data_IF_177840192706
#
_entry.id   IF_177840192706
#
_cell.length_a   1.000
_cell.length_b   1.000
_cell.length_c   1.000
_cell.angle_alpha   90.00
_cell.angle_beta   90.00
_cell.angle_gamma   90.00
#
_symmetry.space_group_name_H-M   'P 1'
#
loop_
_entity.id
_entity.type
_entity.pdbx_description
1 polymer ?
#
# COMPACT_ATOMS: atom_id res chain seq x y z
N UNK A 1 -3.98 20.96 -26.03
CA UNK A 1 -4.03 20.10 -26.13
C UNK A 1 -5.68 19.39 -25.86
N UNK A 2 -6.51 18.82 -26.89
CA UNK A 2 -8.08 18.24 -25.82
C UNK A 2 -7.59 17.14 -25.92
N UNK A 3 -7.61 16.87 -24.56
CA UNK A 3 -8.13 15.61 -23.91
C UNK A 3 -9.58 15.06 -24.15
N UNK A 4 -9.51 14.34 -25.24
CA UNK A 4 -11.76 13.87 -25.05
C UNK A 4 -11.90 13.16 -23.56
N UNK A 5 -12.65 13.74 -22.73
CA UNK A 5 -13.30 13.56 -21.58
C UNK A 5 -14.07 12.16 -21.66
N UNK A 6 -14.25 11.49 -22.96
CA UNK A 6 -14.86 10.06 -23.43
C UNK A 6 -13.79 9.32 -23.11
N UNK A 7 -12.72 9.54 -23.58
CA UNK A 7 -11.75 8.41 -23.11
C UNK A 7 -11.19 8.43 -21.87
N UNK A 8 -10.69 9.63 -21.01
CA UNK A 8 -10.25 9.94 -19.65
C UNK A 8 -11.32 9.10 -18.60
N UNK A 9 -12.75 8.74 -19.09
CA UNK A 9 -13.77 8.78 -18.25
C UNK A 9 -13.87 6.70 -17.88
N UNK A 10 -13.36 6.45 -19.92
CA UNK A 10 -13.30 4.93 -19.77
C UNK A 10 -12.41 4.71 -19.50
N UNK A 11 -10.72 4.94 -19.36
CA UNK A 11 -9.97 4.66 -18.59
C UNK A 11 -9.83 4.27 -16.99
N UNK A 12 -10.63 5.79 -16.26
CA UNK A 12 -11.14 5.21 -15.11
C UNK A 12 -11.63 4.30 -14.62
N UNK A 13 -13.44 4.38 -15.78
CA UNK A 13 -14.27 2.98 -15.40
C UNK A 13 -13.37 1.87 -15.96
N UNK A 14 -12.63 1.36 -16.66
CA UNK A 14 -11.86 0.25 -16.92
C UNK A 14 -11.28 0.02 -15.59
N UNK A 15 -10.12 1.06 -15.24
CA UNK A 15 -9.36 1.01 -13.95
C UNK A 15 -10.09 0.70 -12.85
N UNK A 16 -10.93 1.34 -12.11
CA UNK A 16 -12.52 0.72 -11.42
C UNK A 16 -13.31 -0.15 -11.53
N UNK A 17 -13.32 -1.12 -13.06
CA UNK A 17 -13.87 -2.29 -13.06
C UNK A 17 -12.52 -3.55 -12.51
N UNK A 18 -11.69 -3.24 -12.88
CA UNK A 18 -10.55 -4.25 -12.75
C UNK A 18 -10.41 -4.35 -10.86
N UNK A 19 -10.49 -3.08 -10.66
CA UNK A 19 -10.15 -2.77 -9.26
C UNK A 19 -11.33 -3.37 -7.99
N UNK A 20 -12.33 -2.87 -8.88
CA UNK A 20 -14.07 -3.02 -7.86
C UNK A 20 -14.28 -4.57 -7.98
N UNK A 21 -13.80 -5.42 -6.29
CA UNK A 21 -14.47 -6.46 -6.15
C UNK A 21 -13.09 -7.69 -6.08
N UNK A 22 -12.26 -7.02 -6.90
CA UNK A 22 -10.88 -8.03 -6.78
C UNK A 22 -9.83 -7.33 -5.94
N UNK A 23 -9.58 -8.32 -5.07
CA UNK A 23 -8.26 -8.05 -3.86
C UNK A 23 -6.74 -8.58 -4.67
N UNK A 24 -5.81 -8.01 -4.68
CA UNK A 24 -4.11 -8.05 -5.72
C UNK A 24 -4.52 -8.43 -6.88
N UNK A 25 -4.38 -6.95 -7.75
CA UNK A 25 -4.57 -7.03 -8.72
C UNK A 25 -3.29 -7.47 -9.56
N UNK A 26 -2.90 -7.70 -10.45
CA UNK A 26 -1.77 -7.95 -11.14
C UNK A 26 -0.86 -6.87 -11.61
N UNK A 27 0.12 -6.21 -11.18
CA UNK A 27 0.59 -5.06 -11.63
C UNK A 27 0.95 -4.74 -13.52
N UNK A 28 1.02 -5.73 -13.75
CA UNK A 28 1.37 -5.58 -15.48
C UNK A 28 0.06 -5.65 -15.99
N UNK A 29 -1.36 -6.33 -15.21
CA UNK A 29 -2.62 -6.08 -15.90
C UNK A 29 -2.87 -4.33 -15.77
N UNK A 30 -2.49 -3.69 -14.81
CA UNK A 30 -3.07 -2.37 -14.44
C UNK A 30 -1.87 -1.66 -15.62
N UNK A 31 -0.66 -2.00 -15.76
CA UNK A 31 0.10 -0.97 -16.58
C UNK A 31 0.01 -1.59 -17.71
N UNK A 32 -0.50 -2.66 -18.55
CA UNK A 32 -1.23 -2.64 -19.99
C UNK A 32 -2.38 -1.49 -20.07
N UNK A 33 -3.33 -1.74 -19.11
CA UNK A 33 -4.80 -0.86 -19.04
C UNK A 33 -4.17 0.45 -19.20
N UNK A 34 -3.43 1.20 -18.49
CA UNK A 34 -2.65 2.38 -18.85
C UNK A 34 -2.19 2.86 -19.99
N UNK A 35 -0.80 2.17 -20.49
CA UNK A 35 -1.15 1.84 -21.69
C UNK A 35 -1.53 2.02 -23.28
N UNK A 36 -2.76 1.34 -22.75
CA UNK A 36 -3.81 1.00 -23.89
C UNK A 36 -4.54 2.61 -23.92
N UNK A 37 -4.25 3.24 -23.08
CA UNK A 37 -5.25 4.73 -22.68
C UNK A 37 -3.95 5.70 -23.40
N UNK A 38 -4.19 5.85 -24.94
CA UNK A 38 -3.50 6.55 -25.80
C UNK A 38 -3.93 8.39 -25.40
N UNK A 39 -3.97 8.31 -23.95
CA UNK A 39 -4.14 10.05 -23.83
C UNK A 39 -3.29 10.29 -22.57
N UNK A 40 -2.76 11.93 -22.72
CA UNK A 40 -2.30 12.07 -21.69
C UNK A 40 -3.04 12.28 -20.35
N UNK A 41 -2.91 11.67 -19.21
CA UNK A 41 -3.90 11.03 -18.15
C UNK A 41 -3.81 12.46 -17.85
N UNK A 42 -4.72 13.19 -17.80
CA UNK A 42 -5.34 14.56 -16.82
C UNK A 42 -4.70 14.56 -14.94
N UNK A 43 -4.02 15.65 -14.55
CA UNK A 43 -3.57 15.65 -13.68
C UNK A 43 -4.64 15.42 -12.46
N UNK A 44 -6.09 15.37 -12.46
CA UNK A 44 -6.81 15.14 -11.84
C UNK A 44 -7.08 13.35 -11.72
N UNK A 45 -7.00 12.88 -13.15
CA UNK A 45 -7.15 11.54 -13.08
C UNK A 45 -5.59 10.95 -12.78
N UNK A 46 -4.94 11.35 -12.93
CA UNK A 46 -3.43 10.96 -12.11
C UNK A 46 -3.25 10.59 -11.22
N UNK A 47 -4.06 11.65 -10.24
CA UNK A 47 -4.40 10.99 -8.44
C UNK A 47 -5.28 10.09 -8.44
N UNK A 48 -6.28 9.69 -8.98
CA UNK A 48 -6.97 8.97 -8.61
C UNK A 48 -6.12 7.54 -9.15
N UNK A 49 -5.50 7.24 -9.84
CA UNK A 49 -4.10 6.25 -10.45
C UNK A 49 -3.16 6.10 -9.52
N UNK A 50 -2.52 7.25 -8.71
CA UNK A 50 -1.60 7.15 -7.97
C UNK A 50 -2.46 6.59 -6.53
N UNK A 51 -3.52 6.94 -6.16
CA UNK A 51 -4.41 6.25 -5.27
C UNK A 51 -5.05 4.96 -5.28
N UNK A 52 -4.85 3.95 -6.42
CA UNK A 52 -5.64 2.76 -6.90
C UNK A 52 -4.39 2.13 -7.11
N UNK A 53 -3.06 2.55 -7.18
CA UNK A 53 -1.76 1.62 -7.17
C UNK A 53 -1.42 1.93 -5.57
N UNK A 54 -1.60 2.64 -5.06
CA UNK A 54 -1.49 2.89 -3.68
C UNK A 54 -2.20 1.46 -2.95
N UNK A 55 -3.11 1.38 -2.74
CA UNK A 55 -3.94 0.39 -2.53
C UNK A 55 -3.69 -0.87 -2.66
N UNK A 56 -3.41 -1.27 -4.30
CA UNK A 56 -3.00 -2.17 -4.69
C UNK A 56 -1.43 -2.45 -3.90
N UNK A 57 -0.41 -1.67 -4.11
CA UNK A 57 0.64 -1.77 -3.34
C UNK A 57 0.48 -2.20 -1.91
N UNK A 58 -0.62 -1.70 -0.93
CA UNK A 58 -0.58 -1.70 0.12
C UNK A 58 -1.42 -3.01 0.30
N UNK A 59 -2.03 -3.68 -0.24
CA UNK A 59 -2.46 -5.09 -0.52
C UNK A 59 -1.13 -6.35 -0.32
N UNK A 60 -0.28 -6.09 -1.46
CA UNK A 60 0.57 -6.69 -1.97
C UNK A 60 1.39 -6.84 -1.20
N UNK A 61 2.35 -5.50 -0.64
CA UNK A 61 3.12 -5.77 0.48
C UNK A 61 2.86 -6.53 1.97
N UNK A 62 1.40 -6.36 2.16
CA UNK A 62 0.46 -7.16 3.38
C UNK A 62 0.82 -8.52 3.03
N UNK A 63 0.64 -9.27 1.99
CA UNK A 63 0.67 -10.58 1.70
C UNK A 63 1.75 -10.60 2.16
N UNK A 64 3.28 -10.10 1.53
CA UNK A 64 4.58 -10.44 1.37
C UNK A 64 4.31 -10.66 2.79
N UNK A 65 4.38 -9.80 3.49
CA UNK A 65 5.06 -9.21 5.24
C UNK A 65 4.88 -9.77 5.97
N UNK A 66 3.37 -10.41 5.76
CA UNK A 66 2.68 -11.34 6.61
C UNK A 66 3.12 -12.92 6.15
N UNK A 67 3.50 -13.52 5.00
CA UNK A 67 3.50 -14.69 4.56
C UNK A 67 4.64 -15.58 5.66
N UNK A 68 5.03 -16.52 5.74
CA UNK A 68 5.89 -17.31 6.64
C UNK A 68 6.96 -17.57 6.04
N UNK A 69 8.07 -16.92 7.33
CA UNK A 69 9.75 -16.21 6.56
C UNK A 69 10.17 -17.92 6.15
N UNK A 70 10.18 -19.27 6.65
CA UNK A 70 10.33 -20.46 6.07
C UNK A 70 10.20 -20.77 4.52
N UNK A 71 8.46 -20.37 4.99
CA UNK A 71 7.98 -20.53 2.89
C UNK A 71 7.50 -18.93 2.57
N UNK A 72 8.28 -18.05 2.05
CA UNK A 72 7.40 -16.69 1.98
C UNK A 72 6.94 -16.70 0.73
N UNK A 73 5.99 -15.91 0.36
CA UNK A 73 4.87 -15.71 -1.10
C UNK A 73 6.21 -15.09 -2.09
N UNK A 74 6.55 -15.73 -2.89
CA UNK A 74 7.52 -14.85 -3.73
C UNK A 74 6.57 -13.93 -4.60
N UNK A 75 5.01 -14.31 -5.10
CA UNK A 75 4.32 -13.96 -6.21
C UNK A 75 3.82 -12.62 -5.54
N UNK A 76 3.65 -12.51 -3.86
CA UNK A 76 2.89 -11.20 -3.47
C UNK A 76 4.62 -9.96 -3.45
N UNK A 77 5.85 -10.75 -3.02
CA UNK A 77 7.05 -10.11 -3.23
C UNK A 77 7.25 -9.44 -4.50
N UNK A 78 7.35 -10.31 -5.59
CA UNK A 78 6.99 -9.28 -6.84
C UNK A 78 6.08 -8.69 -7.33
N UNK A 79 4.73 -8.82 -7.01
CA UNK A 79 3.49 -7.83 -7.30
C UNK A 79 4.20 -6.30 -6.36
N UNK A 80 4.21 -6.75 -5.43
CA UNK A 80 4.91 -5.31 -4.37
C UNK A 80 5.79 -4.27 -4.94
N UNK A 81 7.23 -5.19 -5.57
CA UNK A 81 7.82 -4.71 -5.91
C UNK A 81 7.01 -4.01 -7.31
N UNK A 82 6.56 -4.40 -8.18
CA UNK A 82 5.88 -4.03 -9.76
C UNK A 82 4.86 -2.90 -9.21
N UNK A 83 4.06 -3.05 -8.17
CA UNK A 83 3.51 -1.87 -7.69
C UNK A 83 4.03 -0.37 -7.21
N UNK A 84 5.15 -0.74 -6.72
CA UNK A 84 6.17 0.27 -5.98
C UNK A 84 6.81 1.24 -6.71
N UNK A 85 7.07 -0.12 -8.36
CA UNK A 85 8.00 1.14 -9.60
C UNK A 85 6.37 1.90 -9.99
N UNK A 86 5.37 1.32 -10.19
CA UNK A 86 4.65 2.04 -11.19
C UNK A 86 4.01 3.11 -10.22
N UNK A 87 3.54 2.81 -8.96
CA UNK A 87 3.36 4.09 -7.76
C UNK A 87 4.57 4.90 -7.97
N UNK A 88 6.07 5.09 -8.01
CA UNK A 88 6.72 5.63 -7.98
C UNK A 88 7.02 6.60 -8.90
N UNK A 89 6.28 6.17 -10.22
CA UNK A 89 6.68 6.31 -11.71
C UNK A 89 5.38 7.69 -11.87
N UNK A 90 4.10 7.50 -11.50
CA UNK A 90 2.85 8.04 -10.78
C UNK A 90 3.12 9.01 -10.39
N UNK A 91 4.06 8.91 -9.26
CA UNK A 91 4.14 9.91 -7.93
C UNK A 91 4.83 10.94 -8.29
N UNK A 92 6.38 10.64 -9.24
CA UNK A 92 7.40 11.60 -9.46
C UNK A 92 6.51 12.70 -10.52
N UNK A 93 5.82 12.08 -11.55
CA UNK A 93 4.75 12.81 -12.29
C UNK A 93 3.73 13.83 -11.90
N UNK A 94 3.26 13.23 -10.82
CA UNK A 94 2.55 14.62 -9.83
C UNK A 94 3.29 15.18 -9.52
N UNK A 95 4.18 15.02 -8.45
CA UNK A 95 5.27 15.85 -7.75
C UNK A 95 5.85 16.87 -8.80
N UNK A 96 6.53 16.97 -9.95
CA UNK A 96 6.48 17.65 -11.18
C UNK A 96 5.66 18.64 -11.65
N UNK A 97 4.22 17.87 -11.44
CA UNK A 97 3.13 18.93 -12.13
C UNK A 97 2.46 19.89 -10.93
N UNK A 98 2.53 19.28 -9.97
CA UNK A 98 1.90 20.13 -8.26
C UNK A 98 3.31 20.08 -7.48
N UNK A 99 4.31 21.43 -7.54
CA UNK A 99 5.16 21.25 -6.56
C UNK A 99 4.70 21.81 -5.01
N UNK A 100 5.35 21.28 -3.94
CA UNK A 100 5.07 21.21 -2.75
C UNK A 100 3.58 20.28 -2.42
N UNK A 101 3.36 19.26 -3.11
CA UNK A 101 2.72 18.20 -2.73
C UNK A 101 3.16 17.04 -2.31
N UNK A 102 4.75 16.70 -2.38
CA UNK A 102 5.53 15.60 -2.30
C UNK A 102 5.31 15.09 -0.76
N UNK A 103 5.28 15.92 0.19
CA UNK A 103 5.46 15.61 1.75
C UNK A 103 3.62 14.97 1.84
N UNK A 104 2.79 15.40 1.22
CA UNK A 104 1.34 15.31 1.69
C UNK A 104 1.37 13.90 1.13
N UNK A 105 1.75 13.48 -0.37
CA UNK A 105 2.03 12.48 -1.05
C UNK A 105 2.44 11.04 -0.32
N UNK A 106 3.40 11.63 0.24
CA UNK A 106 4.60 10.35 0.92
C UNK A 106 3.48 10.11 2.43
N UNK A 107 2.97 10.86 2.83
CA UNK A 107 2.00 10.68 4.16
C UNK A 107 1.11 9.91 3.82
N UNK A 108 0.07 10.17 3.08
CA UNK A 108 -1.41 9.53 2.54
C UNK A 108 -0.69 7.77 2.20
N UNK A 109 0.64 8.00 1.02
CA UNK A 109 1.13 6.80 1.03
C UNK A 109 1.26 5.59 1.99
N UNK A 110 2.11 6.23 3.45
CA UNK A 110 2.37 5.56 4.05
C UNK A 110 1.22 5.01 5.06
N UNK A 111 0.41 6.24 5.25
CA UNK A 111 -1.10 5.89 6.30
C UNK A 111 -1.68 4.50 5.01
N UNK A 112 -1.94 4.93 3.95
CA UNK A 112 -2.84 3.59 3.22
C UNK A 112 -1.94 2.14 3.58
N UNK A 113 -0.40 2.01 3.07
CA UNK A 113 0.19 0.82 3.71
C UNK A 113 -0.20 0.14 4.84
N UNK A 114 0.26 0.91 5.71
CA UNK A 114 -0.19 1.07 7.26
C UNK A 114 -1.68 0.28 7.31
N UNK A 115 -2.37 0.80 6.94
CA UNK A 115 -3.98 0.28 6.87
C UNK A 115 -4.16 -1.20 6.54
N UNK A 116 -3.56 -1.18 5.34
CA UNK A 116 -3.65 -2.93 4.92
C UNK A 116 -2.89 -3.58 5.93
N UNK A 117 -1.54 -3.11 6.23
CA UNK A 117 -0.97 -4.32 7.48
C UNK A 117 -1.99 -4.42 8.82
N UNK A 118 -2.23 -3.29 9.10
CA UNK A 118 -3.34 -3.34 10.18
C UNK A 118 -4.62 -4.18 10.05
N UNK A 119 -5.36 -4.10 8.79
CA UNK A 119 -6.53 -4.51 8.96
C UNK A 119 -5.78 -6.03 8.55
N UNK A 120 -4.73 -6.54 7.79
CA UNK A 120 -4.36 -8.06 7.84
C UNK A 120 -3.85 -8.77 9.30
N UNK A 121 -3.29 -7.86 10.41
CA UNK A 121 -2.99 -7.71 11.38
C UNK A 121 -4.64 -8.12 12.32
N UNK A 122 -5.22 -7.72 12.19
CA UNK A 122 -6.09 -7.74 12.69
C UNK A 122 -7.41 -8.69 12.27
N UNK A 123 -7.37 -9.54 10.81
CA UNK A 123 -7.49 -10.51 10.40
C UNK A 123 -6.85 -11.72 10.85
N UNK A 124 -5.76 -12.53 11.27
CA UNK A 124 -4.73 -12.83 11.74
C UNK A 124 -4.79 -12.71 13.68
N UNK A 125 -5.11 -12.00 14.26
CA UNK A 125 -5.69 -12.01 15.56
C UNK A 125 -6.91 -12.11 15.73
N UNK A 126 -8.10 -12.17 15.05
CA UNK A 126 -9.24 -12.43 15.04
C UNK A 126 -9.75 -14.15 16.12
N UNK A 127 -8.41 -15.61 15.44
CA UNK A 127 -8.58 -16.25 15.69
C UNK A 127 -7.29 -16.47 16.91
N UNK A 128 -7.19 -15.61 17.73
CA UNK A 128 -5.70 -15.40 18.58
C UNK A 128 -6.22 -14.42 19.70
N UNK A 129 -6.86 -15.36 20.83
CA UNK A 129 -7.38 -13.94 21.50
C UNK A 129 -6.35 -12.99 22.35
N UNK A 130 -4.94 -14.12 22.73
CA UNK A 130 -4.18 -13.94 23.80
C UNK A 130 -2.98 -12.44 23.03
N UNK A 131 -3.32 -12.89 22.06
CA UNK A 131 -2.63 -12.32 20.75
C UNK A 131 -2.78 -10.59 20.14
N UNK A 132 -4.50 -10.48 20.70
CA UNK A 132 -5.32 -9.49 20.17
C UNK A 132 -4.74 -8.50 21.59
N UNK A 133 -4.88 -9.16 22.74
CA UNK A 133 -4.57 -8.53 23.92
C UNK A 133 -2.87 -7.41 24.17
N UNK A 134 -2.25 -8.69 23.68
CA UNK A 134 -1.21 -7.98 24.18
C UNK A 134 -0.34 -7.11 22.68
N UNK A 135 -0.81 -7.28 21.65
CA UNK A 135 -0.64 -6.36 20.31
C UNK A 135 -1.55 -4.61 20.98
N UNK A 136 -2.77 -4.74 21.84
CA UNK A 136 -3.13 -3.40 22.61
C UNK A 136 -2.33 -2.76 23.21
N UNK A 137 -1.29 -4.09 23.99
CA UNK A 137 -0.89 -3.12 25.34
C UNK A 137 0.68 -3.07 24.37
N UNK A 138 1.05 -3.75 23.37
CA UNK A 138 2.52 -3.25 22.91
C UNK A 138 2.32 -1.97 21.94
N UNK A 139 1.30 -2.03 21.80
CA UNK A 139 0.64 -0.78 20.53
C UNK A 139 1.02 0.63 21.59
N UNK A 140 -0.03 0.86 22.15
CA UNK A 140 0.29 1.86 23.74
C UNK A 140 1.75 1.70 24.26
N UNK A 141 2.76 0.99 24.42
CA UNK A 141 3.91 0.83 24.61
C UNK A 141 4.68 1.51 23.81
N UNK A 142 4.61 1.16 22.69
CA UNK A 142 5.49 1.71 21.28
C UNK A 142 4.62 3.22 21.20
N UNK A 143 3.57 3.82 21.35
CA UNK A 143 3.22 5.06 21.15
C UNK A 143 4.34 5.40 22.76
N UNK A 144 4.27 5.35 23.53
CA UNK A 144 4.76 5.93 25.26
C UNK A 144 6.24 6.07 24.54
N UNK A 145 7.04 4.93 24.72
CA UNK A 145 8.25 4.79 23.93
C UNK A 145 8.91 6.11 22.69
N UNK A 146 7.95 6.21 22.06
CA UNK A 146 8.48 6.69 20.90
C UNK A 146 8.43 8.40 21.48
N UNK A 147 7.36 8.92 22.16
CA UNK A 147 7.02 10.35 22.90
C UNK A 147 8.28 10.55 23.93
N UNK A 148 9.06 9.46 24.45
CA UNK A 148 9.95 9.84 25.32
C UNK A 148 11.41 9.75 24.42
N UNK A 149 11.25 10.05 23.35
CA UNK A 149 12.75 9.76 22.67
C UNK A 149 13.32 8.49 21.71
N UNK A 150 12.78 7.18 22.07
CA UNK A 150 13.38 5.68 21.92
C UNK A 150 12.64 5.49 21.03
N UNK A 151 12.92 5.94 19.45
CA UNK A 151 12.33 6.09 18.54
C UNK A 151 12.16 4.68 18.04
N UNK A 152 13.93 4.04 18.12
CA UNK A 152 13.94 2.28 17.37
C UNK A 152 13.70 1.47 18.40
N UNK A 153 13.79 1.65 19.36
CA UNK A 153 12.68 0.62 20.71
C UNK A 153 11.69 0.32 20.23
N UNK A 154 10.66 1.99 20.05
CA UNK A 154 9.17 2.07 19.89
C UNK A 154 9.11 1.17 18.29
N UNK A 155 9.08 1.38 17.40
CA UNK A 155 9.90 0.87 16.03
C UNK A 155 9.67 -0.87 16.00
N UNK A 156 10.37 -1.49 16.74
CA UNK A 156 10.72 -2.70 17.06
C UNK A 156 9.41 -3.28 17.73
N UNK A 157 9.48 -2.43 18.70
CA UNK A 157 8.05 -2.81 19.15
C UNK A 157 6.29 -2.77 18.86
N UNK A 158 6.39 -1.84 17.89
CA UNK A 158 5.21 -1.51 16.77
C UNK A 158 5.54 -3.23 15.91
N UNK A 159 6.55 -3.03 15.40
CA UNK A 159 6.69 -4.17 14.19
C UNK A 159 6.10 -5.81 15.18
N UNK A 160 6.75 -5.87 16.65
CA UNK A 160 6.34 -7.21 16.95
C UNK A 160 4.41 -7.41 17.39
N UNK A 161 4.20 -5.92 17.92
CA UNK A 161 2.80 -5.95 17.76
C UNK A 161 2.20 -6.29 16.58
N UNK A 162 2.24 -5.97 15.36
CA UNK A 162 2.05 -6.11 13.73
C UNK A 162 2.17 -6.56 13.24
N UNK A 163 3.03 -7.70 13.43
CA UNK A 163 3.78 -8.83 12.27
C UNK A 163 4.04 -10.17 13.32
N UNK A 164 3.23 -11.41 13.22
CA UNK A 164 3.15 -12.33 13.94
C UNK A 164 4.69 -12.81 13.66
N UNK A 165 5.23 -13.65 14.89
CA UNK A 165 6.75 -14.30 14.45
C UNK A 165 6.66 -15.21 13.84
N UNK A 166 7.57 -15.75 12.45
CA UNK A 166 7.87 -16.56 11.83
C UNK A 166 7.20 -15.77 10.34
N UNK A 167 6.99 -14.72 10.47
CA UNK A 167 6.69 -14.15 9.29
C UNK A 167 8.10 -13.34 8.82
N UNK A 168 7.59 -12.74 7.34
CA UNK A 168 8.64 -11.89 6.71
C UNK A 168 9.28 -10.97 7.01
N UNK A 169 8.01 -10.36 7.82
CA UNK A 169 8.68 -9.06 8.63
C UNK A 169 8.66 -9.06 10.06
N UNK A 170 8.92 -10.22 10.71
CA UNK A 170 9.36 -10.65 11.97
C UNK A 170 9.66 -12.10 11.84
N UNK A 171 11.09 -12.58 11.24
CA UNK A 171 11.18 -14.23 11.01
C UNK A 171 11.77 -14.45 12.75
#
# INVERSE_FOLDING_TARGET
>A
MNTDPSSESDLLSRLGALTSGCMGVQYLEFERILREGDSSIPLTSLHQVLNLACDQLGFWQAEWLFSPADTPNTVAKTEMEGWQIMWRGIFDTLVENVPGTKDSLEREQNLKLLQHSLQRGVEYNQTRPVRKIAAAIFSQVSFALNKVGLASSARGLYEWCLYPKGTVARP
#
